data_IF_791665946446
#
_entry.id   IF_791665946446
#
_cell.length_a   1.000
_cell.length_b   1.000
_cell.length_c   1.000
_cell.angle_alpha   90.00
_cell.angle_beta   90.00
_cell.angle_gamma   90.00
#
_symmetry.space_group_name_H-M   'P 1'
#
loop_
_entity.id
_entity.type
_entity.pdbx_description
1 polymer ?
#
# COMPACT_ATOMS: atom_id res chain seq x y z
N UNK A 1 -16.80 28.24 -12.36
CA UNK A 1 -15.58 28.73 -11.84
C UNK A 1 -14.88 27.20 -11.31
N UNK A 2 -15.38 26.40 -11.85
CA UNK A 2 -14.26 24.61 -11.84
C UNK A 2 -13.99 24.49 -12.97
N UNK A 3 -12.59 24.29 -13.39
CA UNK A 3 -12.15 24.27 -14.06
C UNK A 3 -10.45 23.34 -14.16
N UNK A 4 -10.52 21.81 -14.79
CA UNK A 4 -9.63 20.84 -15.10
C UNK A 4 -8.19 21.75 -15.65
N UNK A 5 -7.42 21.69 -15.01
CA UNK A 5 -5.96 21.97 -14.53
C UNK A 5 -5.24 21.14 -15.54
N UNK A 6 -3.51 21.11 -14.93
CA UNK A 6 -2.57 20.16 -15.92
C UNK A 6 -2.67 19.12 -15.30
N UNK A 7 -2.92 17.41 -16.32
CA UNK A 7 -2.71 16.25 -16.03
C UNK A 7 -1.57 15.90 -15.48
N UNK A 8 -1.15 15.25 -14.63
CA UNK A 8 0.20 15.12 -13.98
C UNK A 8 0.18 13.87 -14.81
N UNK A 9 1.16 13.48 -15.40
CA UNK A 9 2.02 12.37 -15.74
C UNK A 9 3.28 11.47 -14.47
N UNK A 10 2.65 10.06 -14.58
CA UNK A 10 3.13 9.96 -13.72
C UNK A 10 3.91 8.24 -13.99
N UNK A 11 5.24 7.78 -13.37
CA UNK A 11 5.62 7.12 -13.18
C UNK A 11 5.42 5.40 -12.65
N UNK A 12 3.97 5.50 -11.55
CA UNK A 12 3.47 4.93 -11.10
C UNK A 12 2.07 4.84 -10.97
N UNK A 13 1.08 3.91 -10.91
CA UNK A 13 -0.70 3.73 -11.03
C UNK A 13 -1.07 4.58 -12.02
N UNK A 14 -0.15 4.26 -13.40
CA UNK A 14 -0.18 5.04 -14.51
C UNK A 14 -1.89 5.22 -14.82
N UNK A 15 -2.64 4.21 -14.54
CA UNK A 15 -4.28 3.85 -15.05
C UNK A 15 -5.14 5.01 -14.62
N UNK A 16 -4.58 4.99 -13.15
CA UNK A 16 -5.50 6.41 -11.83
C UNK A 16 -5.46 8.11 -12.45
N UNK A 17 -6.25 8.49 -13.24
CA UNK A 17 -6.42 9.71 -13.89
C UNK A 17 -6.08 10.64 -12.81
N UNK A 18 -5.03 11.79 -12.80
CA UNK A 18 -4.50 12.53 -11.73
C UNK A 18 -4.78 14.15 -12.54
N UNK A 19 -4.86 15.12 -11.54
CA UNK A 19 -4.93 16.39 -12.53
C UNK A 19 -5.07 16.96 -11.32
N UNK A 20 -4.87 18.30 -11.81
CA UNK A 20 -5.62 19.87 -10.95
C UNK A 20 -6.81 20.15 -11.28
N UNK A 21 -6.99 20.49 -9.92
CA UNK A 21 -8.64 21.03 -10.00
C UNK A 21 -8.71 22.56 -9.50
N UNK A 22 -9.11 23.22 -10.96
CA UNK A 22 -9.12 24.56 -9.72
C UNK A 22 -10.20 25.31 -9.90
N UNK A 23 -10.96 25.93 -8.89
CA UNK A 23 -11.99 26.39 -8.17
C UNK A 23 -11.60 28.16 -8.08
N UNK A 24 -12.35 28.96 -9.13
CA UNK A 24 -12.63 30.42 -9.01
C UNK A 24 -13.58 30.94 -9.09
N UNK A 25 -13.70 31.79 -8.41
CA UNK A 25 -15.53 32.24 -7.58
C UNK A 25 -16.17 31.23 -8.26
N UNK A 26 -16.33 30.12 -7.26
CA UNK A 26 -16.97 28.86 -7.24
C UNK A 26 -18.42 28.97 -6.12
N UNK A 27 -19.70 29.42 -6.66
CA UNK A 27 -20.52 29.32 -5.80
C UNK A 27 -21.05 28.42 -5.59
N UNK A 28 -20.95 27.90 -3.82
CA UNK A 28 -21.44 26.40 -3.60
C UNK A 28 -22.75 27.21 -2.40
N UNK A 29 -24.18 25.41 -2.86
CA UNK A 29 -25.26 26.07 -1.78
C UNK A 29 -24.82 25.71 -0.82
N UNK A 30 -25.46 26.86 0.66
CA UNK A 30 -25.27 26.07 1.74
C UNK A 30 -25.84 25.00 2.09
N UNK A 31 -26.27 24.26 1.43
CA UNK A 31 -26.88 23.08 1.84
C UNK A 31 -25.62 21.66 1.50
N UNK A 32 -24.59 22.05 0.84
CA UNK A 32 -23.55 20.96 0.48
C UNK A 32 -22.25 21.28 1.35
N UNK A 33 -22.52 22.02 2.23
CA UNK A 33 -21.56 21.97 3.54
C UNK A 33 -21.57 20.83 4.54
N UNK A 34 -20.46 20.01 4.26
CA UNK A 34 -20.15 18.87 4.72
C UNK A 34 -19.87 19.04 6.93
N UNK A 35 -20.39 18.52 7.50
CA UNK A 35 -19.18 18.72 8.57
C UNK A 35 -19.60 19.82 9.63
N UNK A 36 -20.64 20.52 8.86
CA UNK A 36 -20.63 22.16 9.80
C UNK A 36 -19.28 22.83 9.41
N UNK A 37 -19.16 24.38 9.80
CA UNK A 37 -18.35 25.66 9.89
C UNK A 37 -17.04 25.10 10.31
N UNK A 38 -16.56 24.13 11.44
CA UNK A 38 -15.71 23.77 12.16
C UNK A 38 -15.70 21.86 11.93
N UNK A 39 -16.38 21.15 11.44
CA UNK A 39 -16.32 19.99 12.06
C UNK A 39 -15.39 18.72 10.88
N UNK A 40 -14.94 19.53 10.13
CA UNK A 40 -14.28 18.97 8.78
C UNK A 40 -12.81 18.66 9.09
N UNK A 41 -12.24 18.63 9.78
CA UNK A 41 -11.20 18.35 10.72
C UNK A 41 -11.45 16.26 10.87
N UNK A 42 -12.42 16.81 11.99
CA UNK A 42 -12.92 15.25 13.04
C UNK A 42 -13.65 14.66 11.89
N UNK A 43 -14.31 14.93 11.15
CA UNK A 43 -14.88 13.77 9.89
C UNK A 43 -13.25 13.31 9.29
N UNK A 44 -12.72 14.11 8.55
CA UNK A 44 -11.58 13.64 7.80
C UNK A 44 -10.67 12.59 8.82
N UNK A 45 -10.39 12.76 9.81
CA UNK A 45 -10.33 11.83 10.92
C UNK A 45 -10.37 10.31 10.61
N UNK A 46 -12.12 10.66 10.57
CA UNK A 46 -12.56 9.00 10.63
C UNK A 46 -12.29 8.60 9.63
N UNK A 47 -12.39 8.60 8.32
CA UNK A 47 -12.65 8.67 6.80
C UNK A 47 -11.08 7.64 6.53
N UNK A 48 -9.95 8.62 7.58
CA UNK A 48 -8.60 8.01 7.04
C UNK A 48 -8.20 7.05 7.61
N UNK A 49 -9.36 6.43 8.59
CA UNK A 49 -8.54 4.99 9.22
C UNK A 49 -8.82 3.93 8.80
N UNK A 50 -9.92 4.24 7.24
CA UNK A 50 -10.33 3.44 6.45
C UNK A 50 -9.37 3.52 5.46
N UNK A 51 -9.10 4.72 4.68
CA UNK A 51 -7.92 5.03 3.64
C UNK A 51 -7.34 4.05 3.78
N UNK A 52 -6.39 3.95 4.78
CA UNK A 52 -5.34 3.31 5.75
C UNK A 52 -5.28 1.96 5.57
N UNK A 53 -6.33 1.20 5.89
CA UNK A 53 -7.28 -0.11 5.86
C UNK A 53 -7.00 -0.88 4.28
N UNK A 54 -7.46 0.05 3.52
CA UNK A 54 -8.10 0.07 2.31
C UNK A 54 -6.42 0.01 1.34
N UNK A 55 -5.57 1.00 1.60
CA UNK A 55 -4.48 1.01 1.35
C UNK A 55 -3.47 -0.24 1.44
N UNK A 56 -3.65 -0.62 2.72
CA UNK A 56 -2.95 -1.87 3.39
C UNK A 56 -3.92 -3.03 2.39
N UNK A 57 -4.90 -3.78 2.03
CA UNK A 57 -5.08 -4.20 1.42
C UNK A 57 -4.87 -4.09 -0.06
N UNK A 58 -4.52 -2.86 -0.46
CA UNK A 58 -3.58 -2.64 -1.81
C UNK A 58 -2.54 -3.54 -2.10
N UNK A 59 -1.44 -3.14 -1.24
CA UNK A 59 -0.05 -3.43 -0.54
C UNK A 59 0.09 -4.48 -1.08
N UNK A 60 -0.71 -5.53 -0.05
CA UNK A 60 -1.13 -7.15 0.28
C UNK A 60 -1.30 -7.89 -1.23
N UNK A 61 -2.61 -6.73 -1.89
CA UNK A 61 -2.42 -7.47 -3.38
C UNK A 61 -1.87 -7.28 -4.63
N UNK A 62 -1.16 -6.08 -4.12
CA UNK A 62 -0.03 -6.03 -5.11
C UNK A 62 1.55 -6.43 -5.01
N UNK A 63 1.84 -6.87 -3.69
CA UNK A 63 2.76 -7.52 -3.18
C UNK A 63 2.42 -9.21 -3.60
N UNK A 64 1.35 -9.70 -3.50
CA UNK A 64 0.97 -11.03 -3.80
C UNK A 64 1.21 -11.27 -5.24
N UNK A 65 0.88 -10.65 -6.33
CA UNK A 65 0.72 -10.25 -7.70
C UNK A 65 2.42 -10.51 -8.07
N UNK A 66 3.37 -9.90 -7.09
CA UNK A 66 4.93 -9.80 -7.52
C UNK A 66 5.48 -10.63 -7.41
N UNK A 67 5.24 -12.01 -6.16
CA UNK A 67 4.89 -12.79 -5.27
C UNK A 67 4.97 -13.78 -6.55
N UNK A 68 3.90 -13.91 -6.90
CA UNK A 68 2.93 -15.06 -7.94
C UNK A 68 3.88 -15.03 -9.03
N UNK A 69 4.44 -13.57 -9.99
CA UNK A 69 4.92 -13.67 -10.75
C UNK A 69 6.85 -14.03 -10.77
N UNK A 70 7.10 -14.02 -9.28
CA UNK A 70 8.70 -14.17 -9.75
C UNK A 70 8.51 -15.71 -8.82
N UNK A 71 8.03 -16.55 -8.68
CA UNK A 71 7.83 -17.86 -8.26
C UNK A 71 7.69 -18.85 -9.19
N UNK A 72 6.40 -17.94 -10.54
CA UNK A 72 6.38 -18.38 -11.53
C UNK A 72 7.56 -18.67 -12.37
N UNK A 73 8.26 -17.43 -12.49
CA UNK A 73 9.69 -17.46 -13.48
C UNK A 73 10.71 -17.95 -12.78
N UNK A 74 10.80 -17.87 -11.46
CA UNK A 74 11.79 -18.80 -10.79
C UNK A 74 11.91 -20.38 -11.17
N UNK A 75 10.71 -20.56 -11.30
CA UNK A 75 10.41 -22.25 -11.73
C UNK A 75 10.66 -22.40 -13.32
N UNK A 76 10.65 -21.61 -13.68
CA UNK A 76 10.84 -21.49 -15.30
C UNK A 76 12.38 -21.46 -15.43
N UNK A 77 12.53 -19.87 -15.03
CA UNK A 77 14.28 -19.92 -15.70
C UNK A 77 15.55 -20.75 -15.41
N UNK A 78 15.96 -21.52 -16.37
CA UNK A 78 17.20 -22.26 -15.72
C UNK A 78 18.71 -21.45 -15.77
N UNK A 79 19.11 -21.75 -14.73
CA UNK A 79 20.88 -20.96 -14.80
C UNK A 79 21.76 -22.52 -14.13
N UNK A 80 22.68 -22.49 -14.97
CA UNK A 80 24.24 -23.37 -13.91
C UNK A 80 22.94 -24.86 -14.22
N UNK A 81 22.02 -25.60 -15.00
CA UNK A 81 22.13 -26.65 -15.23
C UNK A 81 20.72 -26.78 -14.70
N UNK A 82 19.94 -26.27 -14.21
CA UNK A 82 18.30 -26.08 -12.93
C UNK A 82 17.39 -25.10 -13.02
N UNK A 83 16.38 -24.74 -12.89
CA UNK A 83 15.63 -24.13 -12.26
C UNK A 83 16.39 -23.16 -11.33
N UNK A 84 16.10 -21.77 -11.20
CA UNK A 84 16.69 -20.85 -10.56
C UNK A 84 15.82 -21.06 -9.21
N UNK A 85 14.78 -21.35 -9.20
CA UNK A 85 13.73 -22.06 -7.26
C UNK A 85 14.99 -22.87 -6.80
N UNK A 86 15.72 -23.74 -7.41
CA UNK A 86 16.68 -24.61 -6.77
C UNK A 86 17.51 -24.25 -6.36
N UNK A 87 18.32 -22.94 -6.73
CA UNK A 87 19.24 -22.58 -5.98
C UNK A 87 18.80 -21.85 -4.58
N UNK A 88 19.53 -22.31 -3.18
CA UNK A 88 19.37 -21.94 -2.11
C UNK A 88 18.81 -19.97 -1.98
N UNK A 89 19.81 -19.55 -2.61
CA UNK A 89 19.60 -18.03 -2.24
C UNK A 89 18.29 -17.34 -2.82
N UNK A 90 17.38 -17.93 -4.00
CA UNK A 90 16.21 -17.57 -4.67
C UNK A 90 15.15 -18.40 -3.10
N UNK A 91 15.69 -19.47 -2.98
CA UNK A 91 14.42 -20.33 -1.83
C UNK A 91 14.46 -19.00 -0.57
N UNK A 92 15.51 -18.56 -0.16
CA UNK A 92 15.24 -17.43 0.96
C UNK A 92 14.68 -16.38 0.79
N UNK A 93 14.74 -15.76 -0.32
CA UNK A 93 13.96 -14.47 -0.89
C UNK A 93 12.66 -15.00 -1.30
N UNK A 94 12.11 -15.71 -1.95
CA UNK A 94 10.79 -16.33 -1.74
C UNK A 94 10.32 -16.60 -0.34
N UNK A 95 11.01 -17.34 0.63
CA UNK A 95 10.55 -17.02 1.82
C UNK A 95 10.23 -16.41 2.73
N UNK A 96 10.95 -15.19 3.11
CA UNK A 96 10.99 -14.07 3.47
C UNK A 96 10.07 -13.27 2.82
N UNK A 97 9.50 -13.37 1.11
CA UNK A 97 8.81 -12.36 0.84
C UNK A 97 7.33 -13.38 1.24
N UNK A 98 7.10 -14.18 1.08
CA UNK A 98 6.04 -15.04 1.59
C UNK A 98 5.10 -15.40 2.71
N UNK A 99 6.73 -14.95 3.96
CA UNK A 99 6.37 -14.44 5.27
C UNK A 99 5.85 -13.56 5.65
N UNK A 100 6.19 -12.55 5.06
CA UNK A 100 6.30 -11.18 5.41
C UNK A 100 4.60 -10.33 4.89
N UNK A 101 4.62 -10.95 3.43
CA UNK A 101 3.24 -10.90 3.04
C UNK A 101 2.08 -11.83 4.15
N UNK A 102 2.58 -13.09 4.43
CA UNK A 102 1.52 -13.44 4.88
C UNK A 102 1.27 -12.71 6.62
N UNK A 103 1.90 -12.36 7.14
CA UNK A 103 1.76 -11.20 7.73
C UNK A 103 1.60 -10.19 7.83
N UNK A 104 1.51 -9.27 7.07
CA UNK A 104 0.51 -7.80 6.68
C UNK A 104 -0.50 -8.77 6.07
N UNK A 105 -0.76 -9.63 5.72
CA UNK A 105 -2.47 -10.20 5.05
C UNK A 105 -3.36 -10.54 6.35
N UNK A 106 -3.03 -10.77 7.68
CA UNK A 106 -3.56 -10.82 8.53
C UNK A 106 -3.75 -9.79 9.60
N UNK A 107 -2.81 -8.93 9.44
CA UNK A 107 -2.67 -7.49 10.08
C UNK A 107 -3.75 -6.68 9.47
N UNK A 108 -4.10 -6.99 7.90
CA UNK A 108 -5.03 -6.23 7.50
C UNK A 108 -6.24 -6.43 7.58
N UNK A 109 -6.45 -7.99 7.60
CA UNK A 109 -7.70 -8.54 8.04
C UNK A 109 -8.02 -8.03 9.42
N UNK A 110 -7.36 -8.46 10.39
CA UNK A 110 -7.66 -7.82 11.61
C UNK A 110 -7.79 -6.29 11.54
N UNK A 111 -7.47 -5.33 11.44
CA UNK A 111 -8.16 -4.13 10.75
C UNK A 111 -9.17 -3.45 10.76
N UNK A 112 -9.38 -4.56 9.04
CA UNK A 112 -10.57 -4.63 8.38
C UNK A 112 -11.83 -5.04 9.74
N UNK A 113 -11.51 -6.25 10.03
CA UNK A 113 -12.67 -6.67 10.61
C UNK A 113 -12.96 -5.71 11.86
N UNK A 114 -12.09 -5.13 12.83
CA UNK A 114 -12.48 -4.39 13.92
C UNK A 114 -13.24 -2.88 13.09
N UNK A 115 -12.58 -2.34 12.01
CA UNK A 115 -13.49 -1.39 11.39
C UNK A 115 -14.56 -1.80 10.96
N UNK A 116 -15.13 -2.85 10.73
CA UNK A 116 -16.48 -3.18 10.09
C UNK A 116 -17.55 -2.88 11.72
N UNK A 117 -17.15 -3.65 12.72
CA UNK A 117 -17.22 -3.93 13.97
C UNK A 117 -17.76 -2.31 15.05
N UNK A 118 -17.09 -1.14 13.93
CA UNK A 118 -17.60 0.24 14.18
C UNK A 118 -16.73 0.80 15.19
N UNK A 119 -14.95 -0.29 15.99
CA UNK A 119 -14.58 0.36 16.41
C UNK A 119 -13.30 1.33 15.80
N UNK A 120 -12.84 2.50 17.06
CA UNK A 120 -12.21 3.46 16.41
C UNK A 120 -10.81 2.45 16.65
N UNK A 121 -10.24 3.03 15.57
CA UNK A 121 -9.02 1.81 15.02
C UNK A 121 -7.74 2.61 14.39
N UNK A 122 -7.74 3.98 14.74
CA UNK A 122 -7.00 5.01 14.34
C UNK A 122 -5.16 4.76 13.96
N UNK A 123 -4.82 3.87 15.60
CA UNK A 123 -3.41 3.28 15.96
C UNK A 123 -2.94 1.96 14.83
N UNK A 124 -3.88 1.53 14.94
CA UNK A 124 -4.28 0.02 14.41
C UNK A 124 -4.16 -0.07 12.69
N UNK A 125 -4.64 0.83 12.12
CA UNK A 125 -4.90 1.39 10.90
C UNK A 125 -3.38 2.08 10.56
N UNK A 126 -3.09 3.22 11.15
CA UNK A 126 -1.91 3.33 10.82
C UNK A 126 -0.41 2.40 10.83
N UNK A 127 -0.55 1.41 11.67
CA UNK A 127 0.57 0.26 11.70
C UNK A 127 0.24 -0.51 10.47
N UNK A 128 -1.16 -0.89 10.38
CA UNK A 128 -1.11 -1.53 9.57
C UNK A 128 -0.93 -1.18 8.43
N UNK A 129 -1.27 -0.13 7.91
CA UNK A 129 -0.96 0.81 6.35
C UNK A 129 0.61 0.75 6.11
N UNK A 130 1.36 0.97 7.73
CA UNK A 130 2.96 1.32 7.51
C UNK A 130 3.59 0.29 7.12
N UNK A 131 2.88 -0.95 7.84
CA UNK A 131 3.51 -2.30 7.67
C UNK A 131 3.53 -3.00 5.98
N UNK A 132 1.85 -2.73 5.84
CA UNK A 132 1.81 -3.71 4.50
C UNK A 132 2.47 -2.63 3.58
N UNK A 133 2.68 -1.33 3.29
CA UNK A 133 3.18 -0.55 2.52
C UNK A 133 4.69 -0.69 2.18
N UNK A 134 5.34 -0.96 3.33
CA UNK A 134 6.68 -0.84 3.42
C UNK A 134 6.94 -2.17 2.56
N UNK A 135 6.40 -3.84 3.57
CA UNK A 135 6.34 -4.57 2.80
C UNK A 135 5.91 -5.10 1.45
N UNK A 136 5.69 -4.41 0.67
CA UNK A 136 4.96 -4.53 -0.65
C UNK A 136 6.04 -4.19 -1.43
N UNK A 137 6.66 -2.89 -1.16
CA UNK A 137 7.93 -2.27 -1.56
C UNK A 137 8.91 -3.30 -1.81
N UNK A 138 8.98 -3.56 -0.51
CA UNK A 138 10.94 -4.97 -0.40
C UNK A 138 10.13 -6.13 -0.74
N UNK A 139 8.71 -6.83 -1.39
CA UNK A 139 8.60 -7.96 -2.19
C UNK A 139 8.64 -7.29 -3.81
N UNK A 140 8.29 -6.29 -3.92
CA UNK A 140 8.34 -6.25 -5.32
C UNK A 140 9.39 -5.54 -5.86
N UNK A 141 10.65 -5.33 -5.01
CA UNK A 141 11.78 -5.16 -5.14
C UNK A 141 12.53 -6.17 -5.52
N UNK A 142 12.65 -7.16 -4.41
CA UNK A 142 12.84 -8.94 -4.55
C UNK A 142 12.26 -9.57 -5.75
N UNK A 143 10.80 -9.06 -6.33
CA UNK A 143 10.53 -9.74 -7.32
C UNK A 143 11.30 -9.31 -8.44
N UNK A 144 11.33 -7.83 -8.53
CA UNK A 144 12.35 -7.61 -9.88
C UNK A 144 14.11 -7.74 -9.96
N UNK A 145 14.64 -7.95 -8.46
CA UNK A 145 15.94 -8.80 -8.20
C UNK A 145 15.79 -10.06 -9.01
N UNK A 146 15.10 -11.20 -8.65
CA UNK A 146 14.74 -12.34 -9.31
C UNK A 146 14.43 -12.76 -10.59
N UNK A 147 13.63 -11.51 -11.07
CA UNK A 147 13.87 -11.08 -12.79
C UNK A 147 15.32 -10.60 -13.67
N UNK A 148 16.12 -10.32 -12.34
CA UNK A 148 17.32 -9.22 -12.84
C UNK A 148 16.73 -8.43 -13.95
N UNK A 149 17.85 -8.43 -14.87
CA UNK A 149 17.80 -7.30 -15.95
C UNK A 149 16.47 -7.40 -16.60
N UNK A 150 15.37 -8.34 -16.63
CA UNK A 150 14.35 -8.69 -16.97
C UNK A 150 12.91 -7.95 -16.18
N UNK A 151 13.27 -7.88 -14.56
CA UNK A 151 12.72 -7.34 -13.55
C UNK A 151 12.41 -5.46 -14.21
N UNK A 152 13.07 -5.36 -14.94
CA UNK A 152 13.18 -3.86 -15.55
C UNK A 152 12.37 -3.70 -17.18
N UNK A 153 12.52 -4.66 -17.52
CA UNK A 153 11.96 -5.09 -18.66
C UNK A 153 10.29 -3.98 -19.07
N UNK A 154 9.72 -3.61 -19.77
CA UNK A 154 8.45 -3.78 -20.44
C UNK A 154 7.48 -4.93 -20.72
N UNK A 155 8.04 -5.69 -21.22
CA UNK A 155 7.73 -7.13 -21.65
C UNK A 155 6.89 -8.16 -20.47
N UNK A 156 7.81 -7.54 -18.77
CA UNK A 156 7.69 -8.40 -17.91
C UNK A 156 6.74 -7.34 -16.81
N UNK A 157 5.59 -8.69 -15.91
CA UNK A 157 5.21 -7.41 -15.05
C UNK A 157 5.37 -6.81 -13.72
N UNK A 158 7.16 -7.64 -13.10
CA UNK A 158 8.01 -7.03 -12.22
C UNK A 158 8.23 -5.37 -12.14
N UNK A 159 8.20 -4.83 -13.56
CA UNK A 159 8.54 -3.55 -13.32
C UNK A 159 7.65 -2.64 -13.06
N UNK A 160 6.29 -3.19 -13.25
CA UNK A 160 4.82 -2.93 -13.29
C UNK A 160 4.56 -2.89 -11.26
N UNK A 161 5.17 -3.64 -10.68
CA UNK A 161 4.89 -4.01 -9.64
C UNK A 161 5.50 -3.33 -9.17
N UNK A 162 7.06 -2.97 -9.26
CA UNK A 162 7.62 -2.35 -8.61
C UNK A 162 7.82 -0.91 -8.68
N UNK A 163 7.31 -0.09 -10.14
CA UNK A 163 7.02 0.88 -9.94
C UNK A 163 5.71 1.58 -8.86
N UNK A 164 4.20 0.67 -9.22
CA UNK A 164 3.33 0.76 -8.55
C UNK A 164 3.16 0.92 -6.94
N UNK A 165 4.15 -0.12 -6.34
CA UNK A 165 4.24 -0.04 -4.61
C UNK A 165 4.67 1.38 -4.30
N UNK A 166 5.46 2.00 -5.28
CA UNK A 166 6.01 3.59 -4.27
C UNK A 166 4.90 3.80 -4.42
N UNK A 167 3.58 4.24 -4.84
CA UNK A 167 2.10 5.00 -4.31
C UNK A 167 1.98 4.51 -3.21
N UNK A 168 2.34 3.88 -3.10
CA UNK A 168 1.19 3.11 -1.32
C UNK A 168 2.30 3.98 -0.39
N UNK A 169 3.68 4.16 -0.68
CA UNK A 169 3.91 5.12 0.74
C UNK A 169 3.42 6.24 1.33
N UNK A 170 3.17 7.45 0.15
CA UNK A 170 2.58 8.03 0.41
C UNK A 170 1.06 8.23 0.71
N UNK A 171 0.18 7.20 -0.05
CA UNK A 171 -1.07 6.86 0.09
C UNK A 171 -1.57 6.62 1.48
N UNK A 172 -2.66 7.77 1.99
CA UNK A 172 -3.35 7.64 2.92
C UNK A 172 -2.18 7.70 4.34
N UNK A 173 -1.27 8.22 3.74
CA UNK A 173 -0.01 9.09 4.70
C UNK A 173 0.73 8.85 4.45
N UNK A 174 1.92 9.23 4.34
CA UNK A 174 3.81 9.27 4.66
C UNK A 174 3.98 7.91 5.88
N UNK A 175 5.02 7.08 5.82
CA UNK A 175 5.15 6.51 6.27
C UNK A 175 5.75 7.24 7.79
N UNK A 176 6.34 7.89 7.62
CA UNK A 176 6.61 9.28 8.73
C UNK A 176 5.25 10.15 9.54
N UNK A 177 4.52 10.12 8.94
CA UNK A 177 3.26 10.58 10.04
C UNK A 177 2.82 9.58 10.05
N UNK A 178 2.66 8.31 9.78
CA UNK A 178 1.96 6.92 10.34
C UNK A 178 2.85 7.08 12.01
N UNK A 179 4.40 7.07 11.42
CA UNK A 179 4.95 7.08 13.17
C UNK A 179 4.38 7.84 13.73
N UNK A 180 4.56 9.26 13.41
CA UNK A 180 4.12 10.22 14.37
C UNK A 180 2.65 9.96 14.64
N UNK A 181 1.52 9.39 14.30
CA UNK A 181 0.41 8.77 14.79
C UNK A 181 0.75 7.54 15.58
N UNK A 182 1.08 6.71 15.74
CA UNK A 182 1.32 5.64 16.26
C UNK A 182 2.25 6.10 17.47
N UNK A 183 3.39 6.96 17.58
CA UNK A 183 4.11 7.52 18.43
C UNK A 183 3.38 8.50 19.33
N UNK A 184 2.24 8.40 19.33
CA UNK A 184 1.17 9.27 19.95
C UNK A 184 0.76 8.53 21.55
N UNK A 185 0.62 7.07 21.12
CA UNK A 185 0.66 5.96 22.11
C UNK A 185 1.48 4.91 22.04
N UNK A 186 2.12 4.35 22.51
CA UNK A 186 3.09 3.74 22.51
C UNK A 186 2.64 2.34 23.45
N UNK A 187 1.83 2.00 24.54
CA UNK A 187 1.27 1.19 25.38
C UNK A 187 1.21 0.21 24.76
N UNK A 188 1.42 -0.82 24.92
CA UNK A 188 1.56 -2.05 24.25
C UNK A 188 0.29 -2.92 24.77
N UNK A 189 -0.28 -2.59 26.19
CA UNK A 189 -0.93 -3.27 26.96
C UNK A 189 -2.75 -2.67 25.94
N UNK A 190 -2.65 -1.57 25.53
CA UNK A 190 -3.65 -0.75 24.99
C UNK A 190 -3.54 -1.60 23.54
N UNK A 191 -2.24 -2.21 23.10
CA UNK A 191 -2.38 -2.77 22.25
C UNK A 191 -3.13 -4.26 21.67
N UNK A 192 -3.18 -4.77 23.06
CA UNK A 192 -3.62 -5.72 23.26
C UNK A 192 -4.91 -6.12 22.91
N UNK A 193 -5.54 -4.78 22.71
CA UNK A 193 -6.72 -4.88 21.37
C UNK A 193 -6.96 -5.16 19.82
N UNK A 194 -5.79 -6.16 19.19
CA UNK A 194 -6.09 -6.82 18.39
C UNK A 194 -6.38 -8.24 18.45
N UNK A 195 -6.06 -8.37 20.15
CA UNK A 195 -7.08 -9.85 20.53
C UNK A 195 -8.60 -9.50 20.31
#
# INVERSE_FOLDING_TARGET
GITLGKAIEKMAVRASVTGEILLEDVEVPAGHLLGGETGGVEKIGGILSEIRVMTAAISVGLARAAYGAALAYARERQAFGKPIVEHQAIGFKLADMLASLHAALLMTYQAAARLDAGRSIVREAAMTKLVASEMAVKVTDEAARIFASYGLAMEYPAQRYFRDARFLLPGGGTSEILRVVIGRDLDWERGQAFA
#
